data_IF_062725036675
#
_entry.id   IF_062725036675
#
_cell.length_a   1.000
_cell.length_b   1.000
_cell.length_c   1.000
_cell.angle_alpha   90.00
_cell.angle_beta   90.00
_cell.angle_gamma   90.00
#
_symmetry.space_group_name_H-M   'P 1'
#
loop_
_entity.id
_entity.type
_entity.pdbx_description
1 polymer ?
#
# COMPACT_ATOMS: atom_id res chain seq x y z
N UNK A 1 2.98 -6.93 6.62
CA UNK A 1 2.21 -6.04 6.86
C UNK A 1 1.87 -6.25 8.50
N UNK A 2 1.11 -7.65 9.12
CA UNK A 2 1.18 -7.72 10.56
C UNK A 2 2.17 -7.92 11.96
N UNK A 3 3.53 -8.27 10.86
CA UNK A 3 4.90 -8.07 11.23
C UNK A 3 5.15 -7.21 11.45
N UNK A 4 5.01 -5.68 11.46
CA UNK A 4 4.85 -4.07 11.19
C UNK A 4 4.09 -3.22 11.92
N UNK A 5 2.53 -3.93 12.82
CA UNK A 5 2.02 -3.73 13.53
C UNK A 5 0.62 -3.42 13.11
N UNK A 6 0.11 -3.56 11.66
CA UNK A 6 -1.09 -3.40 11.21
C UNK A 6 -2.05 -4.60 11.45
N UNK A 7 -3.24 -4.43 11.68
CA UNK A 7 -4.24 -5.40 11.71
C UNK A 7 -5.18 -5.03 10.86
N UNK A 8 -6.17 -6.34 11.21
CA UNK A 8 -7.34 -5.87 10.56
C UNK A 8 -8.30 -4.93 10.50
N UNK A 9 -8.45 -3.78 11.83
CA UNK A 9 -8.88 -2.08 11.74
C UNK A 9 -8.33 -1.55 10.84
N UNK A 10 -7.34 -1.22 10.36
CA UNK A 10 -6.60 -0.99 9.43
C UNK A 10 -7.12 -0.65 7.93
N UNK A 11 -7.67 0.57 7.58
CA UNK A 11 -8.03 0.78 6.23
C UNK A 11 -6.57 0.67 5.47
N UNK A 12 -6.27 -0.40 4.05
CA UNK A 12 -5.29 -0.69 3.86
C UNK A 12 -6.09 0.16 2.05
N UNK A 13 -4.88 1.13 1.17
CA UNK A 13 -5.03 1.02 -0.25
C UNK A 13 -4.48 0.28 -1.27
N UNK A 14 -4.64 -0.55 -1.81
CA UNK A 14 -3.86 -0.81 -2.63
C UNK A 14 -3.64 -0.14 -4.17
N UNK A 15 -2.76 0.40 -4.59
CA UNK A 15 -2.35 1.42 -5.44
C UNK A 15 -1.77 0.33 -6.78
N UNK A 16 -2.25 -0.30 -7.86
CA UNK A 16 -2.29 -0.67 -8.40
C UNK A 16 -2.47 -1.24 -9.99
N UNK A 17 -1.11 -1.37 -10.81
CA UNK A 17 -2.42 -1.58 -12.49
C UNK A 17 -2.48 -2.85 -12.48
N UNK A 18 -3.35 -3.45 -13.76
CA UNK A 18 -4.23 -4.55 -13.62
C UNK A 18 -3.35 -5.38 -12.95
N UNK A 19 -3.59 -5.89 -12.09
CA UNK A 19 -3.29 -7.07 -11.27
C UNK A 19 -3.86 -8.63 -12.25
N UNK A 20 -3.13 -9.63 -12.64
CA UNK A 20 -3.29 -10.75 -13.22
C UNK A 20 -3.81 -11.52 -11.93
N UNK A 21 -4.90 -12.00 -12.82
CA UNK A 21 -5.86 -13.04 -11.55
C UNK A 21 -6.26 -12.57 -10.54
N UNK A 22 -6.32 -11.34 -10.23
CA UNK A 22 -6.60 -10.25 -8.86
C UNK A 22 -7.56 -11.18 -8.06
N UNK A 23 -8.38 -11.79 -8.27
CA UNK A 23 -9.10 -12.78 -7.37
C UNK A 23 -8.24 -13.67 -6.61
N UNK A 24 -7.60 -14.46 -6.70
CA UNK A 24 -6.71 -15.69 -6.50
C UNK A 24 -5.85 -14.45 -5.75
N UNK A 25 -4.54 -14.17 -6.21
CA UNK A 25 -3.76 -13.47 -5.82
C UNK A 25 -4.47 -12.73 -4.70
N UNK A 26 -5.04 -11.57 -4.97
CA UNK A 26 -5.76 -10.67 -3.44
C UNK A 26 -6.72 -11.22 -2.68
N UNK A 27 -6.85 -12.81 -2.22
CA UNK A 27 -7.76 -13.35 -1.30
C UNK A 27 -6.92 -13.54 -0.37
N UNK A 28 -5.75 -13.77 0.28
CA UNK A 28 -4.55 -13.88 1.38
C UNK A 28 -4.88 -12.47 2.01
N UNK A 29 -4.63 -11.53 1.29
CA UNK A 29 -4.27 -10.25 1.69
C UNK A 29 -5.58 -9.39 2.05
N UNK A 30 -6.76 -9.46 1.28
CA UNK A 30 -8.19 -9.82 1.63
C UNK A 30 -8.56 -10.03 2.92
N UNK A 31 -8.39 -11.36 3.23
CA UNK A 31 -8.92 -12.15 4.50
C UNK A 31 -8.05 -11.73 5.58
N UNK A 32 -6.56 -10.77 5.65
CA UNK A 32 -6.01 -10.46 6.91
C UNK A 32 -6.55 -9.13 7.16
N UNK A 33 -6.46 -8.87 5.86
CA UNK A 33 -7.03 -6.70 5.90
C UNK A 33 -8.48 -6.61 5.16
N UNK A 34 -9.53 -6.91 5.75
CA UNK A 34 -11.17 -6.90 5.36
C UNK A 34 -11.16 -5.52 4.87
N UNK A 35 -10.85 -4.53 5.51
CA UNK A 35 -10.65 -2.75 4.76
C UNK A 35 -9.71 -2.53 4.26
N UNK A 36 -9.72 -3.65 3.30
CA UNK A 36 -8.59 -3.53 1.91
C UNK A 36 -9.68 -2.93 1.01
N UNK A 37 -9.02 -1.73 0.38
CA UNK A 37 -10.08 -0.76 -0.73
C UNK A 37 -9.19 -0.39 -1.95
N UNK A 38 -9.24 -0.33 -3.32
CA UNK A 38 -8.38 -0.24 -4.57
C UNK A 38 -9.74 1.41 -5.08
N UNK A 39 -9.12 1.64 -6.55
CA UNK A 39 -9.56 2.44 -6.86
C UNK A 39 -11.02 2.52 -7.35
N UNK A 40 -11.25 1.10 -7.68
CA UNK A 40 -12.42 -0.18 -8.10
C UNK A 40 -13.70 0.20 -7.27
N UNK A 41 -13.08 0.13 -5.95
CA UNK A 41 -13.85 -0.08 -4.71
C UNK A 41 -14.14 1.51 -3.71
N UNK A 42 -13.86 2.37 -4.18
CA UNK A 42 -13.37 3.72 -3.57
C UNK A 42 -14.43 4.95 -4.73
N UNK A 43 -14.14 4.69 -5.26
CA UNK A 43 -15.00 5.43 -6.84
C UNK A 43 -15.97 5.01 -6.84
N UNK A 44 -17.20 5.41 -7.72
CA UNK A 44 -18.22 5.00 -8.40
C UNK A 44 -17.64 4.57 -9.89
N UNK A 45 -18.16 3.84 -10.64
CA UNK A 45 -18.11 3.38 -11.98
C UNK A 45 -18.09 4.31 -13.11
N UNK A 46 -19.05 5.01 -12.94
CA UNK A 46 -19.36 6.89 -13.67
C UNK A 46 -18.22 7.41 -13.20
N UNK A 47 -17.72 7.67 -12.46
CA UNK A 47 -16.44 8.31 -11.79
C UNK A 47 -15.44 8.21 -12.46
N UNK A 48 -15.21 6.51 -12.26
CA UNK A 48 -13.93 6.01 -13.22
C UNK A 48 -13.62 6.41 -14.47
N UNK A 49 -14.97 5.69 -15.44
CA UNK A 49 -15.21 6.16 -16.47
C UNK A 49 -14.57 7.42 -16.77
N UNK A 50 -14.93 8.08 -16.81
CA UNK A 50 -14.16 9.50 -16.94
C UNK A 50 -12.00 9.68 -17.24
N UNK A 51 -11.64 8.56 -16.30
CA UNK A 51 -10.14 8.20 -16.27
C UNK A 51 -10.30 6.85 -16.95
N UNK A 52 -10.70 6.22 -17.67
CA UNK A 52 -10.55 5.32 -18.32
C UNK A 52 -9.90 5.31 -20.01
N UNK A 53 -8.32 4.39 -19.96
CA UNK A 53 -8.28 4.81 -21.51
C UNK A 53 -7.00 5.43 -21.04
N UNK A 54 -7.13 6.38 -19.94
CA UNK A 54 -5.73 7.21 -19.54
C UNK A 54 -5.22 6.99 -18.02
N UNK A 55 -4.32 6.03 -18.63
CA UNK A 55 -3.28 5.28 -17.46
C UNK A 55 -2.46 6.26 -16.29
N UNK A 56 -2.46 7.45 -16.82
CA UNK A 56 -1.52 8.34 -16.35
C UNK A 56 -2.70 9.37 -15.48
N UNK A 57 -3.91 9.13 -15.90
CA UNK A 57 -4.41 9.98 -15.02
C UNK A 57 -5.86 9.03 -13.98
N UNK A 58 -5.63 7.72 -14.07
CA UNK A 58 -5.61 6.63 -13.13
C UNK A 58 -4.92 6.36 -12.21
N UNK A 59 -3.49 6.83 -12.88
CA UNK A 59 -2.16 6.78 -11.93
C UNK A 59 -2.14 8.48 -10.96
N UNK A 60 -2.69 8.94 -11.50
CA UNK A 60 -3.05 10.61 -10.93
C UNK A 60 -4.00 10.56 -9.22
N UNK A 61 -5.02 9.55 -9.72
CA UNK A 61 -6.04 9.09 -8.79
C UNK A 61 -5.27 8.45 -7.79
N UNK A 62 -4.92 7.30 -7.80
CA UNK A 62 -3.96 6.18 -6.97
C UNK A 62 -2.82 7.01 -6.32
N UNK A 63 -1.87 8.18 -7.30
CA UNK A 63 -1.00 9.11 -6.18
C UNK A 63 -1.89 10.26 -5.54
N UNK A 64 -3.01 10.76 -5.38
CA UNK A 64 -3.66 11.60 -4.25
C UNK A 64 -3.78 10.74 -2.93
N UNK A 65 -4.73 9.63 -3.26
CA UNK A 65 -4.86 8.49 -2.05
C UNK A 65 -3.50 8.86 -1.75
N UNK A 66 -2.52 7.94 -2.02
CA UNK A 66 -0.92 7.52 -1.35
C UNK A 66 -0.28 9.42 -0.76
N UNK A 67 -0.91 10.16 -1.12
CA UNK A 67 -0.07 11.69 -0.74
C UNK A 67 -0.84 11.25 0.58
N UNK A 68 -2.22 11.59 0.49
CA UNK A 68 -2.80 11.87 1.99
C UNK A 68 -2.92 10.54 3.37
N UNK A 69 -2.17 9.44 3.08
CA UNK A 69 -1.70 8.48 3.83
C UNK A 69 -0.83 8.36 4.98
N UNK A 70 -1.44 8.08 6.00
CA UNK A 70 -0.28 8.30 7.05
C UNK A 70 0.80 7.37 7.25
N UNK A 71 0.84 5.92 6.46
CA UNK A 71 1.94 5.38 5.87
C UNK A 71 2.04 5.08 4.62
N UNK A 72 2.86 4.61 3.70
CA UNK A 72 3.00 4.67 2.32
C UNK A 72 4.31 3.35 2.53
N UNK A 73 3.36 2.43 1.69
CA UNK A 73 4.80 1.13 1.40
C UNK A 73 5.00 0.72 -0.19
N UNK A 74 5.98 0.93 -1.04
CA UNK A 74 6.80 0.39 -1.68
C UNK A 74 7.23 -0.46 -2.19
N UNK A 75 6.84 -0.89 -2.67
CA UNK A 75 7.55 -3.02 -3.21
C UNK A 75 8.12 -3.13 -4.50
N UNK A 76 8.14 -1.70 -5.12
CA UNK A 76 8.40 -1.30 -6.56
C UNK A 76 9.80 -0.18 -6.22
N UNK A 77 10.82 -0.34 -7.77
CA UNK A 77 11.27 1.09 -8.01
C UNK A 77 10.58 1.83 -9.12
N UNK A 78 10.95 3.18 -9.13
CA UNK A 78 10.08 3.37 -10.43
C UNK A 78 9.75 4.92 -10.32
N UNK A 79 9.20 5.54 -11.17
CA UNK A 79 9.04 7.06 -11.20
C UNK A 79 8.29 7.61 -10.05
N UNK A 80 7.20 6.73 -9.95
CA UNK A 80 5.47 6.93 -8.85
C UNK A 80 5.95 6.96 -7.65
N UNK A 81 6.81 5.71 -6.80
CA UNK A 81 7.09 6.19 -5.94
C UNK A 81 8.74 7.03 -5.17
N UNK A 82 9.00 7.48 -6.06
CA UNK A 82 10.25 8.11 -6.13
C UNK A 82 9.75 9.62 -5.99
N UNK A 83 8.40 10.61 -7.10
CA UNK A 83 8.05 11.61 -6.90
C UNK A 83 7.28 11.74 -5.78
N UNK A 84 6.29 10.62 -4.98
CA UNK A 84 5.72 10.36 -4.20
C UNK A 84 6.39 11.18 -2.92
N UNK A 85 7.61 10.00 -2.65
CA UNK A 85 8.58 10.36 -1.77
C UNK A 85 8.90 11.52 -1.08
N UNK A 86 8.94 12.25 -2.09
CA UNK A 86 9.29 13.61 -2.20
C UNK A 86 8.29 14.32 -2.01
N UNK A 87 7.37 14.43 -2.68
CA UNK A 87 6.01 14.98 -2.19
C UNK A 87 5.78 15.30 -0.83
N UNK A 88 5.40 13.44 -0.55
CA UNK A 88 5.33 13.72 0.93
C UNK A 88 6.28 14.12 2.14
N UNK A 89 7.23 13.80 1.64
CA UNK A 89 8.75 14.91 2.54
C UNK A 89 8.27 16.44 3.00
N UNK A 90 8.22 16.66 1.43
CA UNK A 90 7.80 18.20 1.25
C UNK A 90 6.36 18.96 2.05
N UNK A 91 5.82 18.32 1.71
CA UNK A 91 4.53 18.65 2.17
C UNK A 91 3.94 18.53 4.13
N UNK A 92 4.83 17.16 4.14
CA UNK A 92 4.12 17.09 5.29
C UNK A 92 4.87 17.13 6.85
N UNK A 93 5.55 17.67 6.32
CA UNK A 93 7.07 17.92 7.04
C UNK A 93 8.09 17.34 7.60
N UNK A 94 8.02 16.60 6.16
CA UNK A 94 8.88 15.03 6.30
C UNK A 94 8.77 14.13 7.73
N UNK A 95 7.44 14.70 8.27
CA UNK A 95 6.94 12.89 9.20
C UNK A 95 6.49 11.86 8.94
N UNK A 96 5.31 12.06 7.14
CA UNK A 96 5.37 10.90 6.25
C UNK A 96 5.68 9.81 6.41
N UNK A 97 5.48 9.18 7.54
CA UNK A 97 6.22 7.26 7.01
C UNK A 97 5.46 6.65 6.01
N UNK A 98 7.36 6.14 5.51
CA UNK A 98 7.49 5.70 4.12
C UNK A 98 8.51 4.45 4.38
N UNK A 99 7.66 3.20 4.06
CA UNK A 99 8.21 2.04 4.27
C UNK A 99 8.41 1.46 2.97
N UNK A 100 10.22 1.19 3.14
CA UNK A 100 10.27 0.38 1.22
C UNK A 100 11.02 -0.69 2.22
N UNK A 101 10.79 -1.89 2.22
CA UNK A 101 11.03 -3.11 2.24
C UNK A 101 12.76 -3.92 2.09
N UNK A 102 13.62 -4.18 2.61
CA UNK A 102 14.69 -4.75 1.55
C UNK A 102 14.24 -5.92 1.13
N UNK A 103 13.75 -6.64 -0.09
CA UNK A 103 13.67 -7.23 -0.39
C UNK A 103 14.75 -9.09 -0.49
N UNK A 104 16.04 -8.35 -0.68
CA UNK A 104 17.03 -9.23 -0.29
C UNK A 104 16.87 -9.84 1.10
N UNK A 105 16.91 -9.03 2.34
CA UNK A 105 16.67 -9.23 3.64
C UNK A 105 15.48 -9.96 3.65
N UNK A 106 14.47 -9.75 3.37
CA UNK A 106 12.96 -10.32 3.64
C UNK A 106 12.94 -11.74 2.64
N UNK A 107 13.69 -12.02 1.57
CA UNK A 107 14.10 -13.35 1.04
C UNK A 107 14.90 -14.32 2.02
N UNK A 108 15.35 -14.23 2.33
CA UNK A 108 16.55 -14.83 3.67
C UNK A 108 15.48 -14.89 4.55
N UNK A 109 14.56 -13.94 5.65
CA UNK A 109 14.11 -14.48 6.33
C UNK A 109 12.76 -14.97 5.64
N UNK A 110 12.04 -15.22 4.65
CA UNK A 110 10.96 -16.40 4.38
C UNK A 110 11.69 -17.47 4.23
N UNK A 111 12.78 -17.85 4.15
CA UNK A 111 13.60 -18.86 4.32
C UNK A 111 13.97 -19.61 5.51
N UNK A 112 13.84 -18.87 6.61
CA UNK A 112 14.31 -19.35 7.83
C UNK A 112 12.93 -19.51 8.33
N UNK A 113 12.85 -21.19 8.66
CA UNK A 113 11.87 -21.73 9.48
C UNK A 113 11.63 -21.52 11.04
N UNK A 114 11.96 -20.21 11.66
CA UNK A 114 12.60 -20.20 13.28
C UNK A 114 12.02 -18.89 12.92
N UNK A 115 11.18 -18.18 11.74
CA UNK A 115 10.90 -16.71 11.84
C UNK A 115 9.39 -16.61 12.64
N UNK A 116 9.78 -16.24 13.70
CA UNK A 116 8.92 -15.87 14.91
C UNK A 116 7.71 -14.78 14.65
N UNK A 117 6.70 -14.99 14.73
CA UNK A 117 5.88 -13.46 14.55
C UNK A 117 5.95 -12.74 15.84
N UNK A 118 7.30 -11.98 15.35
CA UNK A 118 7.52 -11.02 16.66
C UNK A 118 6.70 -10.09 16.36
N UNK A 119 5.03 -10.03 17.05
CA UNK A 119 4.23 -8.63 17.20
C UNK A 119 4.57 -7.73 18.74
N UNK A 120 5.62 -7.18 18.25
CA UNK A 120 5.62 -6.42 19.70
C UNK A 120 4.74 -5.33 19.70
N UNK A 121 3.73 -5.72 20.47
CA UNK A 121 2.43 -4.74 20.40
C UNK A 121 2.48 -3.56 21.02
N UNK A 122 3.48 -2.86 20.99
CA UNK A 122 3.82 -1.71 21.51
C UNK A 122 3.27 -0.50 20.34
N UNK A 123 1.79 -0.39 20.42
CA UNK A 123 1.45 0.93 20.03
C UNK A 123 1.83 1.47 18.44
N UNK A 124 1.51 0.54 17.69
CA UNK A 124 1.07 1.51 16.11
C UNK A 124 0.15 1.55 15.60
N UNK A 125 -0.85 2.98 16.56
CA UNK A 125 -2.03 3.22 15.75
C UNK A 125 -2.37 3.80 14.27
N UNK A 126 -1.83 2.84 13.75
CA UNK A 126 -2.22 3.06 12.02
C UNK A 126 -3.37 3.25 11.75
N UNK A 127 -4.27 3.93 11.21
CA UNK A 127 -5.38 4.07 10.79
C UNK A 127 -5.42 4.02 9.23
N UNK A 128 -4.40 4.29 8.65
CA UNK A 128 -4.23 4.28 7.35
C UNK A 128 -3.02 3.73 6.58
N UNK A 129 -3.26 2.98 5.55
CA UNK A 129 -1.83 2.37 4.91
C UNK A 129 -2.27 2.43 3.53
N UNK A 130 -1.17 2.76 2.78
CA UNK A 130 -1.18 2.58 1.30
C UNK A 130 -0.06 2.26 0.34
N UNK A 131 -0.48 0.74 0.25
CA UNK A 131 0.63 0.13 -1.05
C UNK A 131 0.61 0.28 -2.69
N UNK A 132 2.15 0.60 -2.50
CA UNK A 132 2.29 0.46 -4.23
C UNK A 132 2.98 -0.88 -4.58
N UNK A 133 2.39 -1.37 -5.81
CA UNK A 133 2.75 -2.80 -5.99
C UNK A 133 3.45 -2.71 -7.70
#
# INVERSE_FOLDING_TARGET
LRGMGFDNTTFLYVASGKIYNAAKYMAPLRQMFPLLQTKDTLALSEELAKFEGYSSRLAALDYTVCVQSEVFVTTQGGNFPHFLMGHRRYLLGGNAKTIKPDKRKLVLSFDDPNIRDGVDSSTTCWKYCTIVT
#
